data_IF_810461136487
#
_entry.id   IF_810461136487
#
_cell.length_a   1.000
_cell.length_b   1.000
_cell.length_c   1.000
_cell.angle_alpha   90.00
_cell.angle_beta   90.00
_cell.angle_gamma   90.00
#
_symmetry.space_group_name_H-M   'P 1'
#
loop_
_entity.id
_entity.type
_entity.pdbx_description
1 polymer ?
#
# COMPACT_ATOMS: atom_id res chain seq x y z
N UNK A 1 4.37 -44.37 30.02
CA UNK A 1 5.91 -44.16 29.75
C UNK A 1 6.31 -44.18 28.41
N UNK A 2 6.99 -43.09 27.63
CA UNK A 2 8.11 -43.00 26.52
C UNK A 2 7.05 -43.52 24.82
N UNK A 3 6.77 -42.67 24.10
CA UNK A 3 7.69 -42.26 23.35
C UNK A 3 7.78 -40.74 22.69
N UNK A 4 8.73 -39.56 23.05
CA UNK A 4 8.70 -38.31 22.16
C UNK A 4 9.83 -38.65 20.52
N UNK A 5 8.53 -38.43 19.92
CA UNK A 5 8.70 -38.22 18.48
C UNK A 5 9.06 -36.84 18.32
N UNK A 6 10.00 -35.75 18.16
CA UNK A 6 10.46 -34.43 18.25
C UNK A 6 10.31 -34.99 16.55
N UNK A 7 10.18 -35.05 15.71
CA UNK A 7 10.05 -34.76 13.99
C UNK A 7 10.26 -33.13 13.47
N UNK A 8 11.56 -32.70 13.67
CA UNK A 8 12.38 -31.61 12.96
C UNK A 8 11.64 -31.16 11.59
N UNK A 9 11.75 -29.89 11.25
CA UNK A 9 11.90 -29.10 10.07
C UNK A 9 11.72 -29.50 9.13
N UNK A 10 10.80 -29.32 8.46
CA UNK A 10 10.73 -28.64 7.41
C UNK A 10 9.42 -27.84 6.66
N UNK A 11 9.99 -26.33 7.16
CA UNK A 11 10.86 -25.40 5.37
C UNK A 11 9.69 -25.79 4.33
N UNK A 12 8.22 -25.19 4.45
CA UNK A 12 7.49 -25.40 3.37
C UNK A 12 6.93 -23.82 2.80
N UNK A 13 7.91 -22.83 2.92
CA UNK A 13 6.74 -21.18 3.24
C UNK A 13 8.08 -21.29 1.44
N UNK A 14 7.60 -22.31 0.40
CA UNK A 14 7.81 -22.00 -1.44
C UNK A 14 6.79 -22.29 -1.61
N UNK A 15 5.76 -21.64 -1.98
CA UNK A 15 4.91 -21.01 -3.30
C UNK A 15 5.02 -19.10 -3.38
N UNK A 16 5.64 -18.71 -3.30
CA UNK A 16 6.21 -17.57 -4.49
C UNK A 16 6.92 -18.15 -6.21
N UNK A 17 5.47 -18.58 -6.40
CA UNK A 17 5.55 -18.79 -8.21
C UNK A 17 5.60 -18.04 -8.32
N UNK A 18 7.06 -16.78 -8.62
CA UNK A 18 7.11 -15.73 -9.63
C UNK A 18 7.30 -16.40 -10.68
N UNK A 19 6.04 -16.29 -11.56
CA UNK A 19 5.61 -16.80 -12.95
C UNK A 19 4.17 -16.96 -13.70
N UNK A 20 3.33 -16.58 -13.05
CA UNK A 20 1.74 -16.50 -13.20
C UNK A 20 0.86 -15.09 -12.83
N UNK A 21 1.00 -14.19 -14.28
CA UNK A 21 0.57 -13.23 -14.16
C UNK A 21 -0.51 -12.81 -13.99
N UNK A 22 -0.52 -12.27 -12.47
CA UNK A 22 -1.65 -11.69 -11.78
C UNK A 22 -1.98 -10.47 -12.54
N UNK A 23 -3.55 -10.31 -12.85
CA UNK A 23 -3.64 -9.12 -13.42
C UNK A 23 -3.39 -8.08 -12.15
N UNK A 24 -2.82 -6.67 -12.70
CA UNK A 24 -2.01 -5.49 -11.93
C UNK A 24 -3.23 -4.94 -11.39
N UNK A 25 -3.44 -5.39 -10.17
CA UNK A 25 -4.31 -4.23 -8.84
C UNK A 25 -4.50 -2.50 -8.91
N UNK A 26 -6.12 -2.02 -8.96
CA UNK A 26 -6.02 -0.98 -9.55
C UNK A 26 -5.84 -0.04 -8.55
N UNK A 27 -5.52 1.35 -9.34
CA UNK A 27 -5.56 2.70 -8.34
C UNK A 27 -6.48 2.47 -7.12
N UNK A 28 -7.57 2.23 -7.90
CA UNK A 28 -9.22 2.21 -6.40
C UNK A 28 -9.05 1.23 -5.34
N UNK A 29 -8.21 0.16 -5.61
CA UNK A 29 -7.97 -1.20 -4.98
C UNK A 29 -6.78 -0.10 -4.04
N UNK A 30 -5.89 -0.02 -4.59
CA UNK A 30 -4.47 0.74 -3.88
C UNK A 30 -5.16 1.83 -2.80
N UNK A 31 -5.73 2.56 -3.33
CA UNK A 31 -6.60 3.76 -2.29
C UNK A 31 -7.60 3.07 -1.17
N UNK A 32 -8.00 1.93 -1.36
CA UNK A 32 -8.41 1.43 0.02
C UNK A 32 -7.74 0.29 0.96
N UNK A 33 -6.90 0.64 0.06
CA UNK A 33 -5.02 -0.42 0.94
C UNK A 33 -4.27 -0.02 0.64
N UNK A 34 -4.16 1.40 1.46
CA UNK A 34 -3.09 2.25 1.44
C UNK A 34 -1.48 1.31 2.22
N UNK A 35 -1.74 0.58 2.99
CA UNK A 35 -0.73 0.25 3.83
C UNK A 35 0.04 -0.97 2.69
N UNK A 36 -0.57 -1.47 1.99
CA UNK A 36 -0.40 -2.61 0.73
C UNK A 36 0.46 -1.75 -0.41
N UNK A 37 -0.21 -0.37 -0.82
CA UNK A 37 0.03 0.75 -1.97
C UNK A 37 1.49 1.10 -1.25
N UNK A 38 1.94 1.24 0.26
CA UNK A 38 3.30 1.70 0.46
C UNK A 38 4.19 0.58 0.14
N UNK A 39 3.68 -0.71 0.33
CA UNK A 39 4.55 -1.44 0.58
C UNK A 39 4.68 -2.01 -0.66
N UNK A 40 4.22 -1.94 -1.97
CA UNK A 40 4.50 -2.22 -3.60
C UNK A 40 5.69 -1.16 -3.81
N UNK A 41 5.31 0.08 -3.20
CA UNK A 41 5.79 1.16 -3.80
C UNK A 41 7.54 1.45 -3.71
N UNK A 42 7.31 0.72 -2.16
CA UNK A 42 8.35 1.15 -1.73
C UNK A 42 9.44 -0.14 -1.35
N UNK A 43 9.02 -1.32 -1.59
CA UNK A 43 9.41 -2.69 -1.52
C UNK A 43 9.79 -3.28 -2.94
N UNK A 44 8.94 -3.83 -3.73
CA UNK A 44 8.79 -4.25 -5.14
C UNK A 44 9.58 -3.49 -6.01
N UNK A 45 9.16 -1.92 -5.82
CA UNK A 45 8.81 -1.19 -7.50
C UNK A 45 10.54 -0.89 -7.23
N UNK A 46 11.37 -0.36 -5.73
CA UNK A 46 12.64 -0.21 -5.63
C UNK A 46 13.53 -1.44 -5.97
N UNK A 47 13.49 -2.41 -6.06
CA UNK A 47 14.04 -3.95 -6.24
C UNK A 47 14.95 -3.76 -8.24
N UNK A 48 15.91 -3.56 -7.34
CA UNK A 48 17.39 -3.72 -8.75
C UNK A 48 16.70 -5.13 -9.22
N UNK A 49 15.99 -5.12 -10.60
CA UNK A 49 15.97 -5.75 -11.68
C UNK A 49 14.90 -5.79 -12.36
N UNK A 50 14.70 -6.55 -13.60
CA UNK A 50 13.60 -6.24 -14.28
C UNK A 50 12.35 -6.51 -14.35
N UNK A 51 11.29 -5.56 -13.91
CA UNK A 51 9.92 -6.01 -13.69
C UNK A 51 9.43 -6.20 -14.94
N UNK A 52 8.29 -6.75 -14.42
CA UNK A 52 7.42 -7.60 -15.59
C UNK A 52 6.30 -6.09 -16.24
N UNK A 53 5.49 -6.47 -17.23
CA UNK A 53 4.47 -4.93 -17.58
C UNK A 53 3.71 -5.13 -16.46
N UNK A 54 3.27 -6.63 -15.77
CA UNK A 54 2.08 -6.32 -14.92
C UNK A 54 2.86 -5.54 -13.39
N UNK A 55 3.89 -6.60 -13.50
CA UNK A 55 4.85 -5.22 -12.29
C UNK A 55 4.91 -3.88 -12.33
N UNK A 56 5.35 -3.96 -13.41
CA UNK A 56 5.60 -1.95 -13.23
C UNK A 56 4.09 -1.33 -13.46
N UNK A 57 3.17 -1.91 -14.35
CA UNK A 57 1.87 -1.31 -14.15
C UNK A 57 1.51 -1.16 -12.71
N UNK A 58 1.49 -2.57 -11.98
CA UNK A 58 1.00 -2.85 -10.68
C UNK A 58 1.70 -1.40 -10.11
N UNK A 59 3.07 -1.28 -9.84
CA UNK A 59 4.00 0.37 -9.50
C UNK A 59 3.61 1.50 -9.45
N UNK A 60 3.20 1.54 -10.62
CA UNK A 60 2.54 2.92 -11.52
C UNK A 60 1.08 2.98 -10.69
N UNK A 61 0.16 1.87 -10.51
CA UNK A 61 -1.03 2.18 -9.80
C UNK A 61 -1.18 2.18 -8.13
N UNK A 62 0.03 1.46 -7.55
CA UNK A 62 0.22 2.10 -6.24
C UNK A 62 1.26 3.21 -5.99
N UNK A 63 1.86 3.93 -6.91
CA UNK A 63 2.19 4.88 -6.44
C UNK A 63 1.49 6.10 -7.01
N UNK A 64 0.48 6.32 -8.12
CA UNK A 64 -0.38 7.17 -8.40
C UNK A 64 -1.90 7.34 -6.89
N UNK A 65 -2.38 5.81 -6.49
CA UNK A 65 -2.79 5.74 -5.53
C UNK A 65 -2.52 6.77 -3.95
N UNK A 66 -0.64 6.36 -3.63
CA UNK A 66 -0.49 6.78 -2.54
C UNK A 66 -0.37 8.45 -3.20
N UNK A 67 -0.26 9.25 -4.28
CA UNK A 67 0.00 10.23 -4.56
C UNK A 67 -1.76 11.08 -4.49
N UNK A 68 -2.45 10.55 -5.09
CA UNK A 68 -4.14 10.60 -4.82
C UNK A 68 -4.68 10.37 -2.73
N UNK A 69 -4.44 9.77 -2.66
CA UNK A 69 -3.97 9.62 -0.84
C UNK A 69 -3.76 10.54 -0.15
N UNK A 70 -2.59 11.43 -0.52
CA UNK A 70 -1.77 12.58 -0.08
C UNK A 70 -2.63 13.84 -0.14
N UNK A 71 -2.75 13.83 -1.62
CA UNK A 71 -3.83 15.42 -1.60
C UNK A 71 -4.85 15.41 -1.14
N UNK A 72 -5.87 13.54 -1.09
CA UNK A 72 -6.69 13.68 -0.19
C UNK A 72 -6.52 14.15 0.92
N UNK A 73 -5.43 13.98 1.53
CA UNK A 73 -5.37 14.26 3.18
C UNK A 73 -5.21 15.71 3.01
N UNK A 74 -4.53 16.39 2.57
CA UNK A 74 -4.13 17.66 2.37
C UNK A 74 -5.14 18.20 2.26
N UNK A 75 -6.21 17.97 0.97
CA UNK A 75 -7.10 19.55 1.06
C UNK A 75 -8.31 18.97 2.20
N UNK A 76 -8.19 17.61 2.97
CA UNK A 76 -8.79 17.23 4.25
C UNK A 76 -8.53 18.60 5.00
N UNK A 77 -7.13 18.54 5.09
CA UNK A 77 -6.18 19.52 6.56
C UNK A 77 -6.46 20.80 6.25
N UNK A 78 -6.69 21.20 4.59
CA UNK A 78 -6.92 22.50 4.26
C UNK A 78 -8.63 22.99 5.08
N UNK A 79 -9.07 21.85 4.56
CA UNK A 79 -10.64 22.61 5.08
C UNK A 79 -10.82 22.54 6.17
N UNK A 80 -10.30 21.76 6.61
CA UNK A 80 -10.55 21.89 8.75
C UNK A 80 -10.08 22.88 8.98
N UNK A 81 -8.90 23.41 8.60
CA UNK A 81 -8.40 24.64 8.63
C UNK A 81 -8.90 26.38 8.62
N UNK A 82 -9.66 25.94 7.32
CA UNK A 82 -10.39 27.05 6.86
C UNK A 82 -11.77 26.99 7.71
N UNK A 83 -12.78 26.12 8.34
CA UNK A 83 -13.80 25.83 8.95
C UNK A 83 -13.45 26.63 10.12
N UNK A 84 -12.06 26.27 10.89
CA UNK A 84 -11.58 26.48 12.33
C UNK A 84 -11.76 28.47 12.01
N UNK A 85 -10.40 28.50 11.15
CA UNK A 85 -10.63 30.05 11.40
C UNK A 85 -11.77 30.85 10.96
N UNK A 86 -12.89 29.93 10.45
CA UNK A 86 -14.37 30.66 10.31
C UNK A 86 -15.20 30.74 11.19
N UNK A 87 -15.31 29.87 11.94
CA UNK A 87 -15.53 29.27 13.71
C UNK A 87 -15.00 30.72 14.75
N UNK A 88 -13.75 30.74 14.38
CA UNK A 88 -13.02 31.62 15.56
C UNK A 88 -13.34 33.49 14.72
N UNK A 89 -13.57 33.59 13.77
CA UNK A 89 -14.11 34.35 13.54
C UNK A 89 -15.04 35.01 13.63
N UNK A 90 -16.21 34.27 13.47
CA UNK A 90 -17.53 34.19 14.23
C UNK A 90 -17.54 34.67 15.12
N UNK A 91 -17.03 33.72 16.26
CA UNK A 91 -16.96 34.14 17.60
C UNK A 91 -16.52 35.29 17.95
N UNK A 92 -15.57 36.44 17.01
CA UNK A 92 -15.03 37.03 17.81
C UNK A 92 -15.67 38.57 16.94
N UNK A 93 -16.79 38.12 16.38
CA UNK A 93 -17.49 39.38 15.86
C UNK A 93 -18.87 40.04 17.18
#
# INVERSE_FOLDING_TARGET
>A
MKNVIIASLAVGVVLFLSGCGEEPKTVEYFMQHPDEADKIAFGKCQQQGSLSKNEIQECNNAGDAIGKLMVKKSNEALKKSQDEIKETLEKNK
#
